data_IF_989075774146
#
_entry.id   IF_989075774146
#
_cell.length_a   1.000
_cell.length_b   1.000
_cell.length_c   1.000
_cell.angle_alpha   90.00
_cell.angle_beta   90.00
_cell.angle_gamma   90.00
#
_symmetry.space_group_name_H-M   'P 1'
#
loop_
_entity.id
_entity.type
_entity.pdbx_description
1 polymer ?
#
# COMPACT_ATOMS: atom_id res chain seq x y z
N UNK A 1 -19.52 10.23 -5.49
CA UNK A 1 -18.07 9.74 -6.53
C UNK A 1 -16.97 10.01 -5.62
N UNK A 2 -16.12 9.72 -4.76
CA UNK A 2 -15.06 9.51 -4.19
C UNK A 2 -13.95 9.05 -4.49
N UNK A 3 -13.16 8.71 -5.18
CA UNK A 3 -12.25 7.54 -4.45
C UNK A 3 -11.08 8.51 -4.21
N UNK A 4 -11.38 7.88 -2.92
CA UNK A 4 -10.35 8.43 -1.22
C UNK A 4 -8.79 7.30 -1.74
N UNK A 5 -8.14 7.36 -2.14
CA UNK A 5 -6.81 6.87 -2.25
C UNK A 5 -5.88 7.89 -1.34
N UNK A 6 -5.73 7.02 0.00
CA UNK A 6 -4.72 7.55 1.02
C UNK A 6 -3.56 7.27 0.88
N UNK A 7 -2.57 8.03 0.74
CA UNK A 7 -1.21 7.43 1.31
C UNK A 7 -0.82 7.07 2.81
N UNK A 8 -0.37 6.21 2.61
CA UNK A 8 0.20 5.47 3.99
C UNK A 8 1.68 5.06 4.32
N UNK A 9 1.90 5.48 5.23
CA UNK A 9 3.76 5.26 5.40
C UNK A 9 4.12 4.29 6.08
N UNK A 10 3.34 4.40 7.31
CA UNK A 10 3.07 3.04 8.14
C UNK A 10 1.95 2.47 8.59
N UNK A 11 2.58 0.95 9.22
CA UNK A 11 1.16 0.10 9.45
C UNK A 11 -0.06 0.27 10.23
N UNK A 12 0.17 1.28 11.07
CA UNK A 12 -1.18 1.49 11.72
C UNK A 12 -1.98 2.45 11.14
N UNK A 13 -1.33 3.49 10.22
CA UNK A 13 -2.22 3.91 9.44
C UNK A 13 -2.93 3.78 8.84
N UNK A 14 -1.52 2.66 7.95
CA UNK A 14 -3.59 1.52 7.14
C UNK A 14 -4.44 0.95 7.55
N UNK A 15 -4.41 0.48 8.62
CA UNK A 15 -5.40 -0.29 9.78
C UNK A 15 -6.12 0.90 9.72
N UNK A 16 -5.98 1.78 10.29
CA UNK A 16 -6.79 3.01 10.08
C UNK A 16 -7.72 3.68 9.39
N UNK A 17 -6.82 4.04 7.99
CA UNK A 17 -7.68 4.27 6.67
C UNK A 17 -8.78 3.07 5.97
N UNK A 18 -8.03 2.13 6.62
CA UNK A 18 -8.99 0.73 6.09
C UNK A 18 -10.34 0.56 6.55
N UNK A 19 -10.34 0.61 7.71
CA UNK A 19 -11.65 1.23 8.94
C UNK A 19 -12.62 1.87 8.32
N UNK A 20 -12.08 3.29 7.40
CA UNK A 20 -13.23 4.10 6.75
C UNK A 20 -13.54 3.50 5.12
N UNK A 21 -13.33 2.77 4.95
CA UNK A 21 -13.33 1.65 3.96
C UNK A 21 -12.65 2.73 2.44
N UNK A 22 -11.65 2.43 2.69
CA UNK A 22 -11.18 3.50 1.65
C UNK A 22 -10.07 3.00 1.04
N UNK A 23 -9.22 3.01 -0.64
CA UNK A 23 -8.11 2.74 -0.92
C UNK A 23 -6.79 3.07 -0.12
N UNK A 24 -5.74 2.14 0.49
CA UNK A 24 -4.65 2.91 0.84
C UNK A 24 -3.55 2.12 -0.46
N UNK A 25 -2.71 3.36 -0.43
CA UNK A 25 -1.57 3.71 -1.54
C UNK A 25 -0.17 3.67 -0.71
N UNK A 26 0.56 3.16 -0.92
CA UNK A 26 2.04 3.37 -0.54
C UNK A 26 2.89 3.26 -1.28
N UNK A 27 4.46 3.14 -0.96
CA UNK A 27 5.49 3.02 -1.65
C UNK A 27 6.25 1.69 -1.61
N UNK A 28 6.36 0.82 -2.91
CA UNK A 28 6.60 -0.22 -2.43
C UNK A 28 7.52 -0.78 -3.84
N UNK A 29 8.64 -1.30 -3.36
CA UNK A 29 9.84 -1.69 -4.09
C UNK A 29 9.64 -2.94 -5.33
N UNK A 30 8.33 -3.61 -4.87
CA UNK A 30 8.08 -4.53 -6.45
C UNK A 30 8.17 -6.03 -6.22
N UNK A 31 8.89 -6.29 -4.78
CA UNK A 31 9.32 -7.38 -4.66
C UNK A 31 7.70 -8.31 -4.05
N UNK A 32 7.02 -9.26 -4.43
CA UNK A 32 6.55 -10.15 -4.42
C UNK A 32 6.05 -10.56 -2.43
N UNK A 33 7.41 -10.58 -1.94
CA UNK A 33 7.63 -10.91 -0.49
C UNK A 33 7.29 -9.81 0.31
N UNK A 34 7.63 -8.68 -0.48
CA UNK A 34 7.51 -6.98 0.45
C UNK A 34 5.55 -7.32 0.41
N UNK A 35 4.83 -7.72 -0.84
CA UNK A 35 3.25 -7.68 -0.98
C UNK A 35 2.75 -8.42 -0.08
N UNK A 36 3.15 -9.71 -0.07
CA UNK A 36 2.70 -10.68 0.97
C UNK A 36 2.39 -10.47 2.39
N UNK A 37 3.71 -10.17 2.93
CA UNK A 37 4.16 -9.16 4.12
C UNK A 37 2.91 -8.09 4.48
N UNK A 38 2.86 -7.45 3.57
CA UNK A 38 2.25 -5.94 3.75
C UNK A 38 0.66 -6.87 3.32
N UNK A 39 -0.18 -7.64 2.69
CA UNK A 39 -1.16 -7.96 2.98
C UNK A 39 -1.61 -8.71 4.35
N UNK A 40 -0.73 -9.70 5.28
CA UNK A 40 -0.73 -10.13 6.04
C UNK A 40 -0.81 -8.67 7.65
N UNK A 41 0.21 -8.24 7.39
CA UNK A 41 0.30 -6.81 8.14
C UNK A 41 -1.07 -6.42 8.34
N UNK A 42 -1.43 -5.14 7.51
CA UNK A 42 -2.61 -4.67 7.17
C UNK A 42 -4.08 -5.42 7.18
N UNK A 43 -3.79 -6.79 7.21
CA UNK A 43 -5.34 -7.16 6.88
C UNK A 43 -6.37 -7.11 5.81
N UNK A 44 -5.12 -6.37 4.28
CA UNK A 44 -5.64 -5.73 3.81
C UNK A 44 -5.34 -6.71 1.94
N UNK A 45 -6.00 -6.57 0.90
CA UNK A 45 -6.03 -7.55 -0.16
C UNK A 45 -4.96 -6.53 -1.17
N UNK A 46 -3.70 -7.05 -1.36
CA UNK A 46 -3.32 -5.89 -2.78
C UNK A 46 -4.20 -6.10 -3.71
N UNK A 47 -4.55 -5.43 -3.96
CA UNK A 47 -5.06 -5.16 -5.69
C UNK A 47 -4.08 -4.88 -6.86
N UNK A 48 -3.18 -4.59 -6.39
CA UNK A 48 -2.13 -4.78 -7.42
C UNK A 48 -1.27 -3.20 -7.29
N UNK A 49 -0.41 -2.60 -8.03
CA UNK A 49 0.67 -2.38 -8.35
C UNK A 49 0.51 -0.65 -9.58
N UNK A 50 0.94 -0.27 -9.05
CA UNK A 50 0.89 1.16 -10.43
C UNK A 50 2.69 0.83 -10.48
N UNK A 51 2.69 0.50 -11.62
CA UNK A 51 3.81 0.59 -12.07
C UNK A 51 4.86 1.64 -13.07
N UNK A 52 3.56 2.09 -13.14
CA UNK A 52 4.03 3.47 -14.13
C UNK A 52 4.07 5.18 -13.02
N UNK A 53 3.82 4.92 -12.03
CA UNK A 53 4.01 5.75 -11.12
C UNK A 53 5.56 5.52 -9.95
N UNK A 54 6.06 6.36 -10.64
CA UNK A 54 7.54 5.94 -9.85
C UNK A 54 7.22 7.24 -8.70
N UNK A 55 8.24 6.60 -7.32
CA UNK A 55 8.03 7.39 -6.45
C UNK A 55 9.63 7.44 -5.87
N UNK A 56 9.41 8.17 -5.24
CA UNK A 56 11.63 8.44 -4.93
C UNK A 56 11.12 7.79 -2.94
N UNK A 57 10.20 7.94 -2.85
CA UNK A 57 9.29 7.13 -1.07
C UNK A 57 10.07 5.90 -0.76
N UNK A 58 10.56 5.68 0.32
CA UNK A 58 11.53 4.12 0.86
C UNK A 58 10.03 3.84 1.25
N UNK A 59 10.20 2.17 0.41
CA UNK A 59 9.39 0.87 0.52
C UNK A 59 8.94 0.71 1.87
N UNK A 60 7.81 0.98 2.53
CA UNK A 60 6.95 1.07 4.18
C UNK A 60 7.61 -0.17 4.71
N UNK A 61 7.30 -1.68 4.10
CA UNK A 61 7.61 -2.86 4.82
C UNK A 61 9.75 -3.26 4.51
N UNK A 62 10.26 -2.95 3.48
CA UNK A 62 11.46 -3.49 3.10
C UNK A 62 12.62 -2.00 3.30
N UNK A 63 12.19 -0.94 3.66
CA UNK A 63 12.78 0.10 3.20
C UNK A 63 13.66 0.58 2.23
N UNK A 64 13.92 -0.12 1.40
CA UNK A 64 13.78 -0.15 0.01
C UNK A 64 13.69 1.22 -0.89
N UNK A 65 14.48 1.51 -1.96
CA UNK A 65 14.10 2.47 -2.83
C UNK A 65 12.96 2.11 -3.54
N UNK A 66 12.00 2.92 -3.24
CA UNK A 66 10.41 2.52 -3.66
C UNK A 66 10.00 2.75 -5.15
N UNK A 67 10.62 2.40 -5.62
CA UNK A 67 10.42 2.46 -7.82
C UNK A 67 8.72 2.71 -7.86
N UNK A 68 7.79 2.03 -7.06
CA UNK A 68 6.69 1.64 -7.72
C UNK A 68 5.39 2.29 -6.71
N UNK A 69 4.25 2.91 -6.28
CA UNK A 69 2.88 2.90 -5.96
C UNK A 69 2.14 1.37 -6.07
N UNK A 70 1.90 0.76 -4.56
CA UNK A 70 0.72 0.05 -4.51
C UNK A 70 0.03 0.18 -3.81
N UNK A 71 -1.54 -0.15 -4.31
CA UNK A 71 -2.89 0.12 -4.16
C UNK A 71 -3.47 -1.32 -3.23
N UNK A 72 -3.43 -1.14 -2.33
CA UNK A 72 -4.52 -2.15 -1.21
C UNK A 72 -5.75 -1.50 -0.69
N UNK A 73 -6.36 -2.52 -0.87
CA UNK A 73 -7.84 -2.41 -0.44
C UNK A 73 -8.73 -3.37 0.58
N UNK A 74 -9.32 -3.03 1.49
CA UNK A 74 -9.97 -4.42 2.50
C UNK A 74 -11.30 -4.77 1.71
N UNK A 75 -11.30 -5.55 0.99
CA UNK A 75 -12.66 -5.69 0.62
C UNK A 75 -12.83 -6.66 2.12
N UNK A 76 -14.51 -6.40 2.21
CA UNK A 76 -14.87 -7.03 3.83
C UNK A 76 -16.60 -7.47 3.00
#
# INVERSE_FOLDING_TARGET
MSSRILNVNSLEEGRSKLKDGGFIQFSWCGSQECGKKLEDEFDADLLGTKLKEKTDEECINCGNEGKKVAVSAKTY
#
